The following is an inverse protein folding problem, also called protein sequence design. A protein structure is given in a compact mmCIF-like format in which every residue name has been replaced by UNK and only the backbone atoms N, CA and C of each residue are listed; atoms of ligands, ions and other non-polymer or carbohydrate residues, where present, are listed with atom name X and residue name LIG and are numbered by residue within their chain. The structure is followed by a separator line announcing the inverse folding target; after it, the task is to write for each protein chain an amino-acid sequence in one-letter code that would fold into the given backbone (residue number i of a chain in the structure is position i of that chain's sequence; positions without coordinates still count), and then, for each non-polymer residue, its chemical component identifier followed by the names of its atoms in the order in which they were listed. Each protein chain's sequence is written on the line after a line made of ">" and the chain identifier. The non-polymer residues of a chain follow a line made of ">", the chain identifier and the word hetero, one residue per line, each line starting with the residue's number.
data_IF_453447933424
#
_entry.id   IF_453447933424
#
_cell.length_a   1.000
_cell.length_b   1.000
_cell.length_c   1.000
_cell.angle_alpha   90.00
_cell.angle_beta   90.00
_cell.angle_gamma   90.00
#
_symmetry.space_group_name_H-M   'P 1'
#
loop_
_entity.id
_entity.type
_entity.pdbx_description
1 polymer ?
#
# COMPACT_ATOMS: atom_id res chain seq x y z
N UNK A 1 3.13 10.04 -7.77
CA UNK A 1 1.96 9.47 -7.74
C UNK A 1 1.09 10.75 -7.10
N UNK A 2 1.52 11.00 -5.75
CA UNK A 2 0.68 11.89 -4.79
C UNK A 2 0.48 13.21 -5.65
N UNK A 3 1.26 14.29 -6.20
CA UNK A 3 0.51 15.13 -6.49
C UNK A 3 -0.59 15.24 -7.53
N UNK A 4 -0.82 14.52 -7.98
CA UNK A 4 -1.86 14.65 -9.31
C UNK A 4 -3.26 14.55 -9.02
N UNK A 5 -3.50 13.69 -7.79
CA UNK A 5 -4.83 12.88 -7.48
C UNK A 5 -5.29 14.25 -6.63
N UNK A 6 -6.73 14.72 -6.85
CA UNK A 6 -6.97 15.84 -6.22
C UNK A 6 -7.79 15.35 -4.64
N UNK A 7 -8.20 13.92 -4.12
CA UNK A 7 -8.61 13.48 -3.05
C UNK A 7 -7.41 12.64 -2.65
N UNK A 8 -7.61 13.10 -1.11
CA UNK A 8 -6.33 12.22 0.01
C UNK A 8 -6.57 10.54 -0.39
N UNK A 9 -7.96 10.73 -0.44
CA UNK A 9 -8.05 8.54 -0.54
C UNK A 9 -7.41 8.25 -1.43
N UNK A 10 -8.26 9.11 -3.08
CA UNK A 10 -7.85 8.63 -3.67
C UNK A 10 -5.76 8.03 -4.00
N UNK A 11 -5.21 9.86 -3.16
CA UNK A 11 -3.62 9.31 -3.08
C UNK A 11 -3.21 7.98 -2.31
N UNK A 12 -4.04 8.14 -1.36
CA UNK A 12 -3.56 6.61 -0.63
C UNK A 12 -4.18 5.34 -1.63
N UNK A 13 -4.89 5.18 -2.55
CA UNK A 13 -5.31 4.10 -3.13
C UNK A 13 -4.23 3.85 -4.50
N UNK A 14 -3.84 4.48 -4.59
CA UNK A 14 -2.70 4.97 -5.59
C UNK A 14 -1.49 4.83 -4.99
N UNK A 15 -1.14 5.48 -3.35
CA UNK A 15 0.22 4.58 -2.77
C UNK A 15 0.04 3.58 -2.68
N UNK A 16 -1.11 2.86 -2.12
CA UNK A 16 -1.10 1.76 -2.26
C UNK A 16 -1.10 0.50 -3.00
N UNK A 17 -1.31 0.89 -4.45
CA UNK A 17 -0.98 -0.11 -5.47
C UNK A 17 0.51 0.69 -6.52
N UNK A 18 0.76 1.28 -6.00
CA UNK A 18 2.25 1.72 -6.69
C UNK A 18 3.33 1.20 -5.79
N UNK A 19 3.12 1.17 -4.19
CA UNK A 19 4.07 0.13 -2.77
C UNK A 19 3.82 -1.17 -3.57
N UNK A 20 2.95 -1.58 -3.77
CA UNK A 20 2.84 -2.93 -3.99
C UNK A 20 3.81 -3.49 -5.35
N UNK A 21 2.74 -2.80 -6.76
CA UNK A 21 3.27 -2.63 -8.15
C UNK A 21 5.05 -2.26 -7.93
N UNK A 22 5.76 -1.62 -7.33
CA UNK A 22 6.83 -0.80 -6.87
C UNK A 22 7.81 -1.69 -6.15
N UNK A 23 7.59 -2.15 -5.45
CA UNK A 23 8.22 -2.86 -4.29
C UNK A 23 7.91 -4.41 -3.89
N UNK A 24 6.71 -4.99 -3.79
CA UNK A 24 6.43 -6.26 -4.35
C UNK A 24 7.04 -7.13 -5.45
N UNK A 25 6.46 -6.49 -6.49
CA UNK A 25 7.24 -7.46 -7.52
C UNK A 25 8.53 -7.32 -7.99
N UNK A 26 9.50 -6.51 -7.77
CA UNK A 26 10.99 -6.21 -7.48
C UNK A 26 11.51 -7.10 -6.78
N UNK A 27 11.03 -7.24 -5.44
CA UNK A 27 11.75 -7.78 -4.58
C UNK A 27 11.06 -9.41 -4.99
N UNK A 28 10.18 -9.60 -5.51
CA UNK A 28 10.28 -11.30 -6.02
C UNK A 28 10.72 -11.19 -7.38
N UNK A 29 11.11 -10.36 -8.04
CA UNK A 29 11.99 -10.44 -9.26
C UNK A 29 13.72 -10.63 -8.82
N UNK A 30 14.09 -10.06 -7.99
CA UNK A 30 14.94 -9.78 -7.16
C UNK A 30 15.46 -11.26 -6.55
N UNK A 31 14.41 -11.75 -5.60
CA UNK A 31 14.48 -13.14 -5.14
C UNK A 31 14.79 -14.44 -6.14
N UNK A 32 14.34 -14.16 -7.80
CA UNK A 32 14.24 -15.67 -8.57
C UNK A 32 15.55 -15.31 -9.63
N UNK A 33 16.31 -13.46 -9.37
CA UNK A 33 17.63 -13.65 -9.66
C UNK A 33 18.48 -14.11 -8.71
N UNK A 34 18.25 -14.19 -7.46
CA UNK A 34 19.77 -14.32 -6.06
C UNK A 34 19.18 -15.45 -6.38
N UNK A 35 18.45 -16.74 -6.37
CA UNK A 35 18.27 -17.96 -6.59
C UNK A 35 19.10 -18.77 -7.96
N UNK A 36 19.05 -17.37 -9.22
CA UNK A 36 19.59 -18.02 -10.25
C UNK A 36 21.09 -17.92 -10.42
N UNK A 37 21.56 -16.52 -9.36
CA UNK A 37 23.10 -16.24 -9.03
C UNK A 37 23.96 -17.46 -8.78
N UNK A 38 24.72 -18.55 -9.32
CA UNK A 38 24.95 -18.79 -9.09
C UNK A 38 26.91 -18.70 -8.17
N UNK A 39 27.15 -17.44 -8.59
CA UNK A 39 28.35 -16.34 -8.00
C UNK A 39 28.15 -16.03 -6.30
N UNK A 40 26.88 -16.58 -6.07
CA UNK A 40 26.57 -16.24 -4.66
C UNK A 40 26.64 -16.97 -3.90
N UNK A 41 26.63 -18.75 -4.25
CA UNK A 41 26.99 -19.58 -3.53
C UNK A 41 25.83 -19.66 -2.38
N UNK A 42 26.34 -20.20 -1.24
CA UNK A 42 25.54 -20.42 -0.28
C UNK A 42 24.57 -19.20 0.18
N UNK A 43 24.65 -17.83 0.20
CA UNK A 43 24.17 -16.52 0.15
C UNK A 43 22.75 -16.23 -0.56
N UNK A 44 22.92 -16.59 -1.73
CA UNK A 44 21.63 -17.13 -2.74
C UNK A 44 20.55 -17.81 -2.02
N UNK A 45 20.49 -17.85 -0.95
CA UNK A 45 19.26 -18.42 -0.30
C UNK A 45 18.93 -17.82 0.50
N UNK A 46 19.66 -17.38 1.20
CA UNK A 46 19.69 -15.95 2.50
C UNK A 46 18.85 -14.60 1.95
N UNK A 47 19.46 -14.64 0.23
CA UNK A 47 18.66 -13.58 -0.15
C UNK A 47 17.76 -13.81 -0.55
N UNK A 48 17.58 -14.55 -1.46
CA UNK A 48 15.98 -14.90 -2.26
C UNK A 48 14.95 -15.13 -0.82
N UNK A 49 15.40 -15.61 0.16
CA UNK A 49 14.39 -16.23 1.24
C UNK A 49 14.36 -14.85 1.95
N UNK A 50 15.05 -13.62 1.95
CA UNK A 50 15.10 -12.54 2.78
C UNK A 50 14.01 -11.45 1.94
N UNK A 51 14.68 -12.26 0.69
CA UNK A 51 13.23 -11.00 -0.11
C UNK A 51 12.08 -10.94 -0.07
N UNK A 52 11.95 -13.00 -0.63
CA UNK A 52 10.58 -13.04 -0.36
C UNK A 52 9.84 -12.42 1.03
N UNK A 53 10.27 -12.88 2.37
CA UNK A 53 9.34 -12.36 3.34
C UNK A 53 9.72 -11.01 3.69
N UNK A 54 10.18 -10.27 2.81
CA UNK A 54 10.20 -8.78 3.21
C UNK A 54 9.01 -8.57 2.52
N UNK A 55 8.96 -9.04 0.96
CA UNK A 55 7.85 -9.04 -0.02
C UNK A 55 6.39 -9.23 0.86
N UNK A 56 6.31 -10.36 1.46
CA UNK A 56 5.17 -10.98 2.13
C UNK A 56 5.03 -9.55 3.25
N UNK A 57 5.77 -9.24 4.07
CA UNK A 57 5.66 -8.46 4.85
C UNK A 57 4.97 -6.66 4.24
N UNK A 58 5.67 -6.38 3.53
CA UNK A 58 5.46 -5.03 3.25
C UNK A 58 4.03 -5.33 2.21
N UNK A 59 3.45 -6.54 1.70
CA UNK A 59 2.39 -7.02 1.12
C UNK A 59 1.39 -6.77 2.15
N UNK A 60 1.31 -7.22 3.23
CA UNK A 60 0.13 -7.34 4.43
C UNK A 60 0.04 -5.71 4.66
N UNK A 61 1.54 -4.93 5.01
CA UNK A 61 1.92 -4.08 5.52
C UNK A 61 0.86 -2.36 4.39
N UNK A 62 0.96 -3.36 3.52
CA UNK A 62 0.53 -1.97 2.54
C UNK A 62 -0.75 -1.78 2.67
N UNK A 63 -1.82 -3.54 2.85
CA UNK A 63 -3.05 -2.69 2.65
C UNK A 63 -3.31 -2.85 4.20
N UNK A 64 -2.71 -3.30 5.55
CA UNK A 64 -3.60 -3.05 6.68
C UNK A 64 -3.00 -1.57 7.23
N UNK A 65 -1.91 -0.88 6.76
CA UNK A 65 -1.09 0.14 6.96
C UNK A 65 -2.33 1.35 6.02
N UNK A 66 -3.10 1.26 5.13
CA UNK A 66 -3.84 2.20 4.19
C UNK A 66 -4.76 1.96 4.92
N UNK A 67 -5.85 1.23 5.29
CA UNK A 67 -6.83 1.00 6.08
C UNK A 67 -6.83 1.86 7.41
N UNK A 68 -5.53 1.75 7.94
CA UNK A 68 -5.79 2.17 9.43
C UNK A 68 -5.39 3.56 9.19
N UNK A 69 -4.72 4.67 8.10
CA UNK A 69 -4.56 5.55 8.01
C UNK A 69 -6.19 5.87 7.22
N UNK A 70 -6.74 5.28 6.46
CA UNK A 70 -8.30 5.95 6.07
C UNK A 70 -9.13 5.99 7.22
N UNK A 71 -9.23 4.70 8.19
CA UNK A 71 -9.81 5.18 9.01
C UNK A 71 -9.87 6.53 9.86
N UNK A 72 -8.54 6.47 10.51
CA UNK A 72 -8.17 7.85 10.82
C UNK A 72 -8.21 8.74 11.03
N UNK A 73 -7.47 9.14 9.23
CA UNK A 73 -8.09 10.34 8.74
C UNK A 73 -9.55 10.83 8.35
N UNK A 74 -10.42 9.79 8.29
CA UNK A 74 -11.70 10.00 8.11
C UNK A 74 -12.77 10.43 9.65
N UNK A 75 -12.16 9.79 10.66
CA UNK A 75 -12.37 9.79 12.20
C UNK A 75 -11.80 11.36 12.47
N UNK A 76 -10.77 11.78 12.25
CA UNK A 76 -9.94 13.18 12.69
C UNK A 76 -10.43 14.36 12.31
N UNK A 77 -11.00 14.12 10.73
CA UNK A 77 -11.31 15.18 9.74
C UNK A 77 -10.29 15.66 9.48
N UNK A 78 -8.96 15.21 9.00
CA UNK A 78 -7.75 15.90 8.99
C UNK A 78 -7.91 16.49 7.19
N UNK A 79 -8.15 15.23 6.79
CA UNK A 79 -8.23 15.35 5.21
C UNK A 79 -9.28 15.87 4.49
N UNK A 80 -9.76 16.71 3.34
CA UNK A 80 -11.22 17.03 2.67
C UNK A 80 -11.56 15.86 2.12
N UNK A 81 -12.85 15.27 1.52
CA UNK A 81 -13.17 14.71 1.14
C UNK A 81 -13.68 14.74 -0.22
N UNK A 82 -13.30 16.22 -0.35
CA UNK A 82 -13.99 16.44 -1.85
C UNK A 82 -12.86 16.38 -2.67
N UNK A 83 -13.30 16.01 -4.28
CA UNK A 83 -14.60 15.70 -4.63
C UNK A 83 -15.27 14.36 -4.41
N UNK A 84 -16.22 14.48 -4.10
CA UNK A 84 -16.92 12.84 -3.18
C UNK A 84 -18.85 13.29 -4.02
N UNK A 85 -19.36 12.39 -4.40
CA UNK A 85 -20.49 12.36 -4.96
C UNK A 85 -21.75 12.39 -4.14
N UNK A 86 -21.75 11.37 -2.85
CA UNK A 86 -22.40 10.74 -2.01
C UNK A 86 -21.03 10.30 -0.75
N UNK A 87 -21.78 10.34 0.20
CA UNK A 87 -20.73 9.30 1.22
C UNK A 87 -21.91 9.20 2.31
N UNK A 88 -22.12 7.80 1.67
CA UNK A 88 -22.84 6.62 2.22
C UNK A 88 -22.27 6.43 3.87
N UNK A 89 -21.54 6.45 3.78
CA UNK A 89 -20.90 6.17 5.71
C UNK A 89 -21.25 7.15 6.14
N UNK A 90 -21.65 8.32 5.77
CA UNK A 90 -21.98 9.42 6.70
C UNK A 90 -23.61 9.19 7.04
N UNK A 91 -24.05 9.02 5.37
CA UNK A 91 -25.54 8.53 5.94
C UNK A 91 -25.94 7.16 6.84
N UNK A 92 -25.44 6.43 6.85
CA UNK A 92 -25.59 5.14 7.47
C UNK A 92 -25.47 5.50 9.09
N UNK A 93 -24.64 6.66 9.39
CA UNK A 93 -24.17 7.15 10.67
C UNK A 93 -25.13 8.20 11.24
N UNK A 94 -26.66 8.59 9.97
CA UNK A 94 -27.37 9.38 10.75
C UNK A 94 -27.65 10.77 10.06
N UNK A 95 -27.11 11.06 9.18
CA UNK A 95 -27.19 12.35 8.31
C UNK A 95 -26.54 13.72 8.62
N UNK A 96 -25.18 13.44 9.32
CA UNK A 96 -24.50 14.75 9.16
C UNK A 96 -23.93 14.76 7.56
N UNK A 97 -24.79 15.71 7.58
CA UNK A 97 -24.48 16.52 6.62
C UNK A 97 -22.97 17.22 6.75
N UNK A 98 -21.54 16.24 6.12
CA UNK A 98 -20.37 16.23 6.61
C UNK A 98 -19.38 16.83 5.24
#
# INVERSE_FOLDING_TARGET
>A
MMLRLPNFFARLHALTVGSVGGAFIPLIGAALIAAGCDFLGPYRWFMAGGAVVTAIIEYVLAGAGTHAIARAVYRAKAAPLKPIVADKLAEDRGGEER
#
